data_IF_021056573465
#
_entry.id   IF_021056573465
#
_cell.length_a   1.000
_cell.length_b   1.000
_cell.length_c   1.000
_cell.angle_alpha   90.00
_cell.angle_beta   90.00
_cell.angle_gamma   90.00
#
_symmetry.space_group_name_H-M   'P 1'
#
loop_
_entity.id
_entity.type
_entity.pdbx_description
1 polymer ?
#
# COMPACT_ATOMS: atom_id res chain seq x y z
N UNK A 1 12.62 15.55 9.60
CA UNK A 1 11.72 14.58 8.98
C UNK A 1 11.41 15.24 7.73
N UNK A 2 11.75 14.90 6.37
CA UNK A 2 10.60 15.49 5.09
C UNK A 2 10.43 14.33 4.42
N UNK A 3 8.76 14.32 4.13
CA UNK A 3 8.42 13.37 2.59
C UNK A 3 7.72 14.22 1.53
N UNK A 4 7.82 13.76 0.46
CA UNK A 4 7.44 14.22 -0.83
C UNK A 4 6.88 12.93 -1.54
N UNK A 5 5.39 13.36 -1.67
CA UNK A 5 4.63 12.36 -2.46
C UNK A 5 5.35 12.68 -3.62
N UNK A 6 5.59 11.15 -4.41
CA UNK A 6 5.58 10.89 -5.64
C UNK A 6 4.46 10.61 -6.45
N UNK A 7 3.41 9.51 -5.85
CA UNK A 7 2.41 9.23 -6.58
C UNK A 7 1.66 8.20 -5.29
N UNK A 8 -0.09 8.82 -5.72
CA UNK A 8 -1.12 8.18 -4.97
C UNK A 8 -1.68 7.66 -6.36
N UNK A 9 -2.18 5.95 -6.12
CA UNK A 9 -3.24 4.95 -6.70
C UNK A 9 -4.39 4.68 -5.70
N UNK A 10 -5.57 5.31 -6.73
CA UNK A 10 -6.82 4.10 -5.41
C UNK A 10 -7.22 2.98 -5.88
N UNK A 11 -7.17 1.95 -4.86
CA UNK A 11 -7.91 0.54 -5.55
C UNK A 11 -8.81 0.01 -4.94
N UNK A 12 -9.76 -0.03 -6.04
CA UNK A 12 -11.40 -0.73 -5.98
C UNK A 12 -11.11 -1.87 -6.18
N UNK A 13 -12.56 -3.16 -5.67
CA UNK A 13 -12.84 -3.62 -6.59
C UNK A 13 -13.34 -3.25 -8.29
N UNK A 14 -13.28 -4.45 -8.73
CA UNK A 14 -13.42 -3.87 -9.91
C UNK A 14 -15.49 -3.91 -10.24
N UNK A 15 -15.73 -2.83 -10.84
CA UNK A 15 -17.56 -2.34 -10.42
C UNK A 15 -18.20 -3.84 -11.17
N UNK A 16 -17.99 -5.11 -12.17
CA UNK A 16 -19.33 -5.77 -11.79
C UNK A 16 -18.57 -6.83 -10.55
N UNK A 17 -17.40 -6.73 -9.88
CA UNK A 17 -17.93 -7.72 -8.68
C UNK A 17 -18.92 -7.51 -7.56
N UNK A 18 -18.97 -5.44 -7.84
CA UNK A 18 -19.77 -4.92 -6.66
C UNK A 18 -21.11 -5.17 -7.26
N UNK A 19 -21.25 -5.43 -8.44
CA UNK A 19 -23.18 -5.77 -9.06
C UNK A 19 -23.17 -6.88 -9.10
N UNK A 20 -21.98 -8.11 -8.85
CA UNK A 20 -22.38 -9.28 -9.15
C UNK A 20 -23.46 -9.52 -7.57
N UNK A 21 -24.57 -10.30 -7.82
CA UNK A 21 -25.31 -11.27 -7.32
C UNK A 21 -25.41 -12.56 -7.09
N UNK A 22 -25.58 -13.26 -8.31
CA UNK A 22 -25.86 -14.62 -8.56
C UNK A 22 -25.79 -14.99 -10.21
N UNK A 23 -25.85 -16.23 -10.60
CA UNK A 23 -25.73 -16.93 -12.12
C UNK A 23 -27.53 -16.19 -12.45
N UNK A 24 -27.52 -15.53 -14.13
CA UNK A 24 -28.33 -15.03 -14.56
C UNK A 24 -29.44 -16.40 -15.70
N UNK A 25 -28.50 -17.57 -15.88
CA UNK A 25 -28.54 -18.80 -16.76
C UNK A 25 -28.28 -19.74 -15.80
N UNK A 26 -29.25 -21.02 -16.19
CA UNK A 26 -29.05 -22.78 -15.34
C UNK A 26 -28.15 -23.15 -15.30
N UNK A 27 -26.95 -22.86 -16.18
CA UNK A 27 -25.57 -23.24 -16.31
C UNK A 27 -24.50 -22.61 -15.67
N UNK A 28 -24.54 -21.40 -15.69
CA UNK A 28 -24.05 -20.38 -14.80
C UNK A 28 -22.89 -19.29 -15.25
N UNK A 29 -23.02 -19.65 -16.30
CA UNK A 29 -22.04 -18.62 -16.91
C UNK A 29 -21.79 -17.48 -17.41
N UNK A 30 -23.72 -17.25 -17.36
CA UNK A 30 -24.12 -15.33 -17.86
C UNK A 30 -23.95 -15.34 -16.00
N UNK A 31 -23.08 -13.85 -15.43
CA UNK A 31 -23.60 -13.40 -14.04
C UNK A 31 -24.66 -12.13 -14.06
N UNK A 32 -25.28 -12.48 -13.33
CA UNK A 32 -26.19 -11.40 -12.64
C UNK A 32 -25.84 -10.10 -12.40
N UNK A 33 -25.49 -9.15 -13.11
CA UNK A 33 -25.13 -7.52 -12.54
C UNK A 33 -26.25 -6.69 -12.15
N UNK A 34 -26.96 -7.12 -11.30
CA UNK A 34 -28.05 -5.90 -10.67
C UNK A 34 -27.60 -5.52 -9.51
N UNK A 35 -26.61 -6.10 -8.76
CA UNK A 35 -26.43 -5.43 -6.92
C UNK A 35 -26.05 -3.88 -7.14
N UNK A 36 -26.54 -3.56 -6.46
CA UNK A 36 -26.03 -2.15 -6.03
C UNK A 36 -24.80 -1.64 -5.04
N UNK A 37 -24.13 -2.96 -4.40
CA UNK A 37 -23.10 -3.06 -3.46
C UNK A 37 -22.69 -1.91 -3.47
N UNK A 38 -21.26 -1.33 -3.12
CA UNK A 38 -20.79 -0.28 -2.52
C UNK A 38 -19.54 -1.22 -2.29
N UNK A 39 -18.19 -0.72 -2.36
CA UNK A 39 -17.19 -0.72 -1.92
C UNK A 39 -17.09 -0.67 -0.26
N UNK A 40 -16.57 -1.79 0.17
CA UNK A 40 -16.88 -1.08 1.64
C UNK A 40 -15.47 -0.69 2.52
N UNK A 41 -14.41 -1.07 1.35
CA UNK A 41 -13.04 -0.64 1.48
C UNK A 41 -12.55 0.04 0.25
N UNK A 42 -11.47 0.96 0.56
CA UNK A 42 -10.25 0.75 -0.74
C UNK A 42 -9.09 1.12 0.19
N UNK A 43 -7.68 0.31 -0.80
CA UNK A 43 -6.08 0.32 -0.97
C UNK A 43 -5.78 1.54 -1.76
N UNK A 44 -4.90 2.52 -1.04
CA UNK A 44 -4.24 3.77 -1.50
C UNK A 44 -2.84 3.01 -1.52
N UNK A 45 -2.52 2.72 -2.80
CA UNK A 45 -0.87 2.69 -2.95
C UNK A 45 -0.22 4.02 -3.17
N UNK A 46 0.68 4.17 -1.88
CA UNK A 46 1.48 5.41 -2.20
C UNK A 46 3.01 5.24 -2.33
N UNK A 47 3.28 5.81 -3.58
CA UNK A 47 5.17 6.20 -3.25
C UNK A 47 5.35 7.57 -3.27
N UNK A 48 6.83 7.32 -2.23
CA UNK A 48 6.89 8.90 -1.50
C UNK A 48 8.34 8.41 -1.48
N UNK A 49 9.14 9.69 -1.14
CA UNK A 49 10.98 10.31 -1.07
C UNK A 49 10.43 10.80 0.38
N UNK A 50 11.70 10.14 1.35
CA UNK A 50 11.80 10.53 2.56
C UNK A 50 13.60 11.23 2.77
N UNK A 51 13.79 12.12 3.52
CA UNK A 51 14.41 12.54 3.67
C UNK A 51 15.10 12.81 5.19
N UNK A 52 16.25 12.27 5.79
CA UNK A 52 17.31 12.28 4.92
C UNK A 52 17.77 10.57 4.02
N UNK A 53 18.32 10.94 3.22
CA UNK A 53 19.28 9.59 2.13
C UNK A 53 18.53 8.93 0.98
N UNK A 54 17.16 10.16 0.51
CA UNK A 54 16.55 10.25 -0.84
C UNK A 54 15.59 8.40 -0.72
N UNK A 55 15.50 8.16 0.05
CA UNK A 55 14.91 6.39 0.62
C UNK A 55 13.68 6.66 -0.38
N UNK A 56 13.06 6.08 -0.91
CA UNK A 56 12.31 5.49 -1.70
C UNK A 56 11.17 4.24 -1.11
N UNK A 57 10.08 4.55 -0.82
CA UNK A 57 9.20 3.72 -0.38
C UNK A 57 7.89 3.36 -1.43
N UNK A 58 7.33 2.25 -1.53
CA UNK A 58 6.09 2.22 -1.72
C UNK A 58 5.31 1.39 -0.35
N UNK A 59 4.24 1.86 0.03
CA UNK A 59 3.01 1.49 0.49
C UNK A 59 1.55 1.38 0.45
N UNK A 60 1.41 0.13 1.33
CA UNK A 60 -0.55 0.36 0.71
C UNK A 60 -1.04 0.34 2.19
N UNK A 61 -2.23 1.20 2.36
CA UNK A 61 -2.52 2.20 2.93
C UNK A 61 -4.37 1.37 2.83
N UNK A 62 -4.92 0.73 3.67
CA UNK A 62 -6.26 -0.10 3.80
C UNK A 62 -7.47 1.18 4.55
N UNK A 63 -8.34 2.27 3.43
CA UNK A 63 -9.20 2.58 4.52
C UNK A 63 -10.69 1.54 3.86
N UNK A 64 -11.25 1.46 5.83
CA UNK A 64 -12.19 1.44 5.89
C UNK A 64 -13.28 2.50 5.49
N UNK A 65 -14.37 2.17 4.64
CA UNK A 65 -15.26 3.27 4.33
C UNK A 65 -16.47 3.59 4.98
N UNK A 66 -16.67 1.95 5.72
CA UNK A 66 -18.06 1.92 6.70
C UNK A 66 -17.28 2.56 8.15
N UNK A 67 -16.26 2.10 8.73
CA UNK A 67 -15.88 2.55 9.88
C UNK A 67 -15.43 3.96 10.11
N UNK A 68 -14.66 4.28 8.79
CA UNK A 68 -13.83 5.67 8.31
C UNK A 68 -12.31 5.11 9.46
N UNK A 69 -11.99 4.24 9.23
CA UNK A 69 -10.44 4.00 9.72
C UNK A 69 -9.33 3.64 8.39
N UNK A 70 -8.74 4.21 9.01
CA UNK A 70 -7.32 3.59 8.29
C UNK A 70 -5.92 3.08 8.84
N UNK A 71 -5.68 1.68 8.29
CA UNK A 71 -4.68 1.06 8.88
C UNK A 71 -3.89 0.75 7.61
N UNK A 72 -2.68 0.77 8.49
CA UNK A 72 -1.26 0.77 7.03
C UNK A 72 -0.61 -1.02 8.32
N UNK A 73 -0.34 -1.60 7.46
CA UNK A 73 0.94 -2.96 7.82
C UNK A 73 1.97 -2.31 7.29
N UNK A 74 3.08 -2.40 8.78
CA UNK A 74 4.37 -1.87 8.16
C UNK A 74 5.11 -2.77 8.05
N UNK A 75 4.83 -4.40 7.66
CA UNK A 75 5.29 -5.36 7.25
C UNK A 75 5.00 -5.11 5.59
N UNK A 76 4.11 -4.36 5.24
CA UNK A 76 4.06 -4.49 3.79
C UNK A 76 4.33 -3.35 2.90
N UNK A 77 5.30 -2.38 3.68
CA UNK A 77 6.11 -1.23 3.85
C UNK A 77 7.37 -1.69 2.55
N UNK A 78 7.15 -1.12 1.28
CA UNK A 78 8.68 -1.68 0.70
C UNK A 78 9.74 -0.66 0.54
N UNK A 79 10.39 -0.36 0.87
CA UNK A 79 12.01 0.14 0.41
C UNK A 79 11.93 0.33 -1.55
N UNK A 80 11.61 0.68 -2.33
CA UNK A 80 12.13 0.62 -3.82
C UNK A 80 13.32 0.40 -4.18
N UNK A 81 14.11 1.90 -3.82
CA UNK A 81 15.42 1.92 -4.28
C UNK A 81 16.38 0.93 -3.39
N UNK A 82 18.01 0.49 -3.73
CA UNK A 82 18.49 -0.25 -3.02
C UNK A 82 19.01 1.11 -1.98
N UNK A 83 19.21 0.14 -0.18
CA UNK A 83 19.75 0.92 0.65
C UNK A 83 21.64 1.28 0.65
N UNK A 84 22.23 0.28 0.14
CA UNK A 84 23.37 0.44 0.27
C UNK A 84 24.15 0.54 1.23
N UNK A 85 24.82 1.24 2.03
CA UNK A 85 25.63 1.58 3.08
C UNK A 85 25.31 2.48 4.07
N UNK A 86 23.93 3.05 3.47
CA UNK A 86 23.13 4.08 4.02
C UNK A 86 22.90 3.77 5.74
N UNK A 87 22.32 2.32 5.95
CA UNK A 87 21.90 1.65 7.42
C UNK A 87 23.19 0.99 8.07
N UNK A 88 24.57 1.15 7.60
CA UNK A 88 25.53 0.14 8.42
C UNK A 88 25.71 0.18 9.80
N UNK A 89 25.32 1.76 10.53
CA UNK A 89 25.07 1.79 11.94
C UNK A 89 23.83 0.98 12.53
N UNK A 90 23.25 0.48 11.93
CA UNK A 90 21.74 -0.24 12.09
C UNK A 90 22.12 -2.11 12.04
N UNK A 91 23.16 -1.85 11.37
CA UNK A 91 22.97 -3.47 10.69
C UNK A 91 23.60 -4.17 11.82
N UNK A 92 24.05 -4.07 12.41
CA UNK A 92 24.27 -5.21 13.52
C UNK A 92 23.88 -5.14 14.85
N UNK A 93 22.97 -4.00 14.73
CA UNK A 93 22.07 -4.06 16.36
C UNK A 93 20.86 -4.70 16.35
N UNK A 94 20.09 -4.37 14.61
CA UNK A 94 18.81 -4.65 14.27
C UNK A 94 18.73 -4.46 12.69
N UNK A 95 19.02 -5.88 12.16
CA UNK A 95 18.91 -5.79 10.93
C UNK A 95 17.27 -5.04 10.12
N UNK A 96 16.46 -5.29 10.96
CA UNK A 96 14.80 -5.32 10.54
C UNK A 96 14.73 -3.76 10.52
N UNK A 97 15.30 -2.58 10.73
CA UNK A 97 15.61 -1.29 10.81
C UNK A 97 16.38 -0.80 9.97
N UNK A 98 17.21 -1.76 9.35
CA UNK A 98 17.68 -1.45 7.67
C UNK A 98 17.01 -0.80 6.65
N UNK A 99 15.73 -0.91 7.05
CA UNK A 99 15.12 -0.63 5.84
C UNK A 99 14.50 0.44 6.21
N UNK A 100 14.55 1.27 7.25
CA UNK A 100 13.90 2.28 7.47
C UNK A 100 14.76 3.61 8.46
N UNK A 101 16.08 2.80 8.73
CA UNK A 101 16.55 3.94 9.47
C UNK A 101 18.11 4.33 8.37
N UNK A 102 18.88 5.41 8.48
CA UNK A 102 19.85 6.03 7.73
C UNK A 102 20.60 6.36 8.98
N UNK A 103 22.02 6.62 8.42
CA UNK A 103 23.29 7.05 9.36
C UNK A 103 23.74 8.55 8.66
N UNK A 104 23.75 8.80 9.95
CA UNK A 104 24.28 10.57 9.53
C UNK A 104 25.51 10.76 8.67
N UNK A 105 26.03 9.83 9.42
CA UNK A 105 27.88 10.11 8.81
C UNK A 105 28.20 9.67 7.22
N UNK A 106 27.18 9.01 6.58
CA UNK A 106 26.81 8.42 5.36
C UNK A 106 26.70 9.74 4.18
N UNK A 107 25.51 10.84 4.81
CA UNK A 107 24.75 11.38 4.25
C UNK A 107 25.13 13.13 4.13
#
# INVERSE_FOLDING_TARGET
LQAKLENAKRLVPHENLLKYKDTKDADGFVPNLVAKTKAAFAHYQLRFVTEPGNAMYEATVQYDILGNTVTVDMTSISHVNRYGDLSHCIIDINYFLAAYCVCYDKI
#
